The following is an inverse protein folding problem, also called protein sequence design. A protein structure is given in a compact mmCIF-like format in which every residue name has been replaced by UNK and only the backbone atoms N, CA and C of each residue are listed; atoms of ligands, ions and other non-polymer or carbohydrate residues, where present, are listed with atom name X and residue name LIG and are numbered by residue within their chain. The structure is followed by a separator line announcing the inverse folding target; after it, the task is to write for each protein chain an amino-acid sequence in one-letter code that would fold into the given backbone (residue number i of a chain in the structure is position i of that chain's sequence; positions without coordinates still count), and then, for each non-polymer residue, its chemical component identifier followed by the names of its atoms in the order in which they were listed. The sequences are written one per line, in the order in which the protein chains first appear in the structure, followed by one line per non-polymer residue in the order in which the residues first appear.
data_IF_649477772002
#
_entry.id   IF_649477772002
#
_cell.length_a   1.000
_cell.length_b   1.000
_cell.length_c   1.000
_cell.angle_alpha   90.00
_cell.angle_beta   90.00
_cell.angle_gamma   90.00
#
_symmetry.space_group_name_H-M   'P 1'
#
loop_
_entity.id
_entity.type
_entity.pdbx_description
1 polymer ?
#
# COMPACT_ATOMS: atom_id res chain seq x y z
N UNK A 1 -4.17 -9.52 40.89
CA UNK A 1 -4.72 -10.65 40.61
C UNK A 1 -4.57 -10.37 38.80
N UNK A 2 -3.75 -10.93 38.39
CA UNK A 2 -3.14 -10.58 37.45
C UNK A 2 -3.44 -12.08 36.13
N UNK A 3 -5.06 -12.14 35.61
CA UNK A 3 -5.07 -13.22 34.89
C UNK A 3 -3.70 -14.01 34.11
N UNK A 4 -3.44 -14.81 34.01
CA UNK A 4 -2.62 -15.54 33.14
C UNK A 4 -3.17 -15.73 32.21
N UNK A 5 -3.18 -15.24 30.91
CA UNK A 5 -3.04 -15.78 29.87
C UNK A 5 -2.94 -16.89 29.65
N UNK A 6 -4.04 -17.90 28.76
CA UNK A 6 -3.77 -19.34 28.25
C UNK A 6 -2.79 -19.37 26.98
N UNK A 7 -1.28 -20.22 27.68
CA UNK A 7 -0.52 -20.45 26.87
C UNK A 7 -0.31 -20.72 24.97
N UNK A 8 -1.89 -20.79 25.01
CA UNK A 8 -2.43 -20.67 23.45
C UNK A 8 -1.67 -19.15 22.52
N UNK A 9 -1.95 -18.35 23.70
CA UNK A 9 -1.73 -16.67 22.99
C UNK A 9 0.27 -16.68 22.97
N UNK A 10 1.02 -17.10 23.55
CA UNK A 10 2.15 -17.08 24.21
C UNK A 10 3.14 -17.11 22.66
N UNK A 11 3.22 -17.54 21.50
CA UNK A 11 4.19 -17.39 20.44
C UNK A 11 3.75 -18.00 19.26
N UNK A 12 2.98 -17.08 18.37
CA UNK A 12 3.10 -17.51 16.65
C UNK A 12 3.02 -16.12 15.88
N UNK A 13 2.91 -14.90 16.85
CA UNK A 13 2.56 -13.31 15.97
C UNK A 13 4.01 -12.57 16.45
N UNK A 14 4.64 -12.54 15.98
CA UNK A 14 5.76 -11.87 16.46
C UNK A 14 5.30 -10.42 16.02
N UNK A 15 5.51 -9.57 17.68
CA UNK A 15 5.05 -8.35 17.75
C UNK A 15 4.94 -7.27 16.70
N UNK A 16 6.21 -7.47 16.27
CA UNK A 16 7.20 -7.11 14.78
C UNK A 16 6.01 -6.91 13.76
N UNK A 17 5.91 -8.22 13.18
CA UNK A 17 5.41 -8.38 12.49
C UNK A 17 3.92 -7.95 12.11
N UNK A 18 3.33 -8.24 13.51
CA UNK A 18 1.79 -7.89 13.62
C UNK A 18 2.07 -6.08 13.02
N UNK A 19 2.87 -5.67 14.08
CA UNK A 19 2.98 -3.99 13.91
C UNK A 19 3.20 -3.14 12.40
N UNK A 20 4.24 -4.19 11.74
CA UNK A 20 4.50 -3.94 10.21
C UNK A 20 2.99 -4.15 9.06
N UNK A 21 2.42 -4.95 9.87
CA UNK A 21 1.33 -5.46 9.01
C UNK A 21 0.04 -4.56 9.07
N UNK A 22 0.04 -4.10 10.18
CA UNK A 22 -1.16 -3.23 10.57
C UNK A 22 -1.27 -1.70 10.11
N UNK A 23 0.42 -1.78 10.29
CA UNK A 23 0.50 -0.54 9.42
C UNK A 23 0.80 -0.45 7.77
N UNK A 24 1.16 -1.37 7.07
CA UNK A 24 0.96 -1.72 5.63
C UNK A 24 -0.44 -1.66 5.11
N UNK A 25 -0.88 -2.44 5.72
CA UNK A 25 -2.67 -3.33 5.27
C UNK A 25 -3.29 -1.37 6.20
N UNK A 26 -3.13 -0.78 6.99
CA UNK A 26 -4.00 0.06 7.16
C UNK A 26 -3.60 0.79 6.26
N UNK A 27 -2.38 1.43 5.75
CA UNK A 27 -2.29 2.47 4.72
C UNK A 27 -2.97 2.40 3.44
N UNK A 28 -3.07 1.19 3.08
CA UNK A 28 -3.26 0.76 1.50
C UNK A 28 -5.04 0.84 2.06
N UNK A 29 -5.86 0.27 2.70
CA UNK A 29 -7.01 0.42 3.21
C UNK A 29 -7.60 1.69 3.46
N UNK A 30 -6.70 2.71 4.13
CA UNK A 30 -7.32 3.97 4.04
C UNK A 30 -6.77 4.91 2.61
N UNK A 31 -5.79 4.70 1.92
CA UNK A 31 -5.30 5.08 1.30
C UNK A 31 -7.20 4.88 -0.32
N UNK A 32 -6.56 3.54 0.03
CA UNK A 32 -8.39 3.22 -1.08
C UNK A 32 -9.59 3.70 -0.85
N UNK A 33 -9.89 3.56 0.43
CA UNK A 33 -11.03 4.28 1.16
C UNK A 33 -11.13 6.22 0.67
N UNK A 34 -10.19 6.48 0.97
CA UNK A 34 -9.74 8.36 0.28
C UNK A 34 -10.33 8.33 -0.73
N UNK A 35 -9.76 7.83 -1.90
CA UNK A 35 -9.98 7.53 -3.31
C UNK A 35 -11.45 6.98 -3.54
N UNK A 36 -12.08 6.33 -3.09
CA UNK A 36 -13.38 6.23 -2.94
C UNK A 36 -14.25 7.09 -3.13
N UNK A 37 -13.64 8.08 -1.51
CA UNK A 37 -14.85 8.95 -1.13
C UNK A 37 -14.96 10.27 -2.16
N UNK A 38 -13.28 10.09 -2.72
CA UNK A 38 -13.30 11.36 -3.95
C UNK A 38 -12.58 10.90 -5.23
N UNK A 39 -13.58 10.39 -5.75
CA UNK A 39 -13.18 9.21 -7.03
C UNK A 39 -12.73 10.97 -8.29
N UNK A 40 -13.72 11.81 -8.16
CA UNK A 40 -13.56 12.80 -9.17
C UNK A 40 -12.49 13.46 -9.06
N UNK A 41 -11.94 13.66 -7.84
CA UNK A 41 -10.26 14.53 -7.49
C UNK A 41 -9.12 13.88 -7.77
N UNK A 42 -9.65 12.29 -7.67
CA UNK A 42 -8.46 11.49 -8.04
C UNK A 42 -8.37 10.94 -9.56
N UNK A 43 -9.39 11.36 -9.89
CA UNK A 43 -9.26 11.52 -11.62
C UNK A 43 -8.72 12.34 -12.21
N UNK A 44 -9.10 13.44 -11.88
CA UNK A 44 -8.51 14.52 -12.08
C UNK A 44 -6.65 14.81 -12.00
N UNK A 45 -6.42 14.05 -10.69
CA UNK A 45 -5.27 13.94 -10.13
C UNK A 45 -4.21 12.91 -11.73
N UNK A 46 -4.85 12.20 -11.57
CA UNK A 46 -4.58 10.85 -12.84
C UNK A 46 -4.33 11.69 -14.19
N UNK A 47 -5.59 12.39 -14.49
CA UNK A 47 -5.38 13.50 -15.86
C UNK A 47 -4.41 14.11 -15.88
N UNK A 48 -4.13 14.90 -14.73
CA UNK A 48 -3.13 15.98 -14.36
C UNK A 48 -1.49 15.51 -14.90
N UNK A 49 -1.58 14.10 -14.87
CA UNK A 49 -0.39 13.23 -15.27
C UNK A 49 0.29 13.46 -16.40
N UNK A 50 -0.63 13.94 -17.55
CA UNK A 50 -0.58 13.61 -18.97
C UNK A 50 0.15 12.16 -19.07
N UNK A 51 0.02 11.39 -18.86
CA UNK A 51 0.83 9.90 -18.81
C UNK A 51 -0.13 8.96 -19.85
N UNK A 52 -1.21 9.02 -19.52
CA UNK A 52 -2.34 8.22 -20.16
C UNK A 52 -3.28 9.27 -20.80
N UNK A 53 -4.53 8.90 -21.70
CA UNK A 53 -5.28 9.44 -22.50
C UNK A 53 -6.63 8.72 -21.62
N UNK A 54 -7.78 9.18 -22.05
CA UNK A 54 -8.86 9.07 -21.68
C UNK A 54 -9.38 7.73 -22.90
N UNK A 55 -9.86 6.56 -22.98
CA UNK A 55 -10.69 6.44 -21.52
C UNK A 55 -9.94 5.38 -20.40
N UNK A 56 -8.57 5.04 -20.47
CA UNK A 56 -7.35 4.35 -19.45
C UNK A 56 -7.77 5.08 -18.13
N UNK A 57 -7.60 6.44 -17.86
CA UNK A 57 -7.48 7.52 -16.96
C UNK A 57 -8.69 6.92 -16.53
N UNK A 58 -9.97 7.21 -16.58
CA UNK A 58 -11.40 6.63 -15.98
C UNK A 58 -11.57 5.09 -15.21
N UNK A 59 -10.76 4.54 -16.35
CA UNK A 59 -11.03 2.97 -16.05
C UNK A 59 -9.66 3.17 -14.81
N UNK A 60 -8.41 3.04 -14.39
CA UNK A 60 -7.47 3.30 -13.35
C UNK A 60 -8.41 3.76 -12.35
N UNK A 61 -8.97 4.61 -12.28
CA UNK A 61 -9.26 5.61 -11.18
C UNK A 61 -10.51 5.13 -11.15
N UNK A 62 -11.29 4.31 -11.39
CA UNK A 62 -12.17 3.59 -10.97
C UNK A 62 -11.97 1.89 -10.04
N UNK A 63 -11.04 1.76 -11.04
CA UNK A 63 -10.39 0.22 -10.40
C UNK A 63 -9.33 0.05 -9.37
N UNK A 64 -8.32 1.11 -9.32
CA UNK A 64 -7.37 1.00 -8.31
C UNK A 64 -7.64 1.22 -6.92
N UNK A 65 -8.97 2.04 -6.47
CA UNK A 65 -9.14 2.32 -5.20
C UNK A 65 -9.89 0.95 -4.69
N UNK A 66 -10.77 0.14 -4.94
CA UNK A 66 -11.05 -0.68 -4.43
C UNK A 66 -10.15 -1.99 -4.60
N UNK A 67 -9.00 -2.37 -5.54
CA UNK A 67 -7.74 -2.54 -5.57
C UNK A 67 -7.39 -2.48 -4.11
N UNK A 68 -7.03 -1.12 -3.82
CA UNK A 68 -6.50 -0.88 -3.02
C UNK A 68 -7.02 -1.58 -1.35
N UNK A 69 -8.10 -1.43 -1.35
CA UNK A 69 -9.21 -1.83 -0.44
C UNK A 69 -8.61 -3.30 0.15
N UNK A 70 -8.90 -4.11 -1.03
CA UNK A 70 -8.80 -5.35 -1.14
C UNK A 70 -7.71 -5.79 -0.79
N UNK A 71 -6.22 -5.28 -1.47
CA UNK A 71 -5.01 -5.54 -0.67
C UNK A 71 -4.66 -5.13 0.54
N UNK A 72 -5.05 -4.09 1.16
CA UNK A 72 -4.92 -3.46 2.78
C UNK A 72 -5.62 -5.07 3.36
N UNK A 73 -7.36 -5.22 3.34
CA UNK A 73 -8.02 -6.00 3.93
C UNK A 73 -7.13 -7.63 4.37
N UNK A 74 -6.58 -8.33 2.45
CA UNK A 74 -6.07 -9.11 2.48
C UNK A 74 -4.60 -9.46 3.21
N UNK A 75 -3.87 -7.89 3.55
CA UNK A 75 -2.76 -7.88 4.48
C UNK A 75 -3.07 -8.04 5.79
N UNK A 76 -4.18 -7.29 6.02
CA UNK A 76 -4.53 -7.37 7.13
C UNK A 76 -4.63 -8.93 8.20
N UNK A 77 -5.65 -9.62 7.05
CA UNK A 77 -6.33 -10.74 7.44
C UNK A 77 -5.15 -12.21 7.50
N UNK A 78 -4.23 -11.63 6.54
CA UNK A 78 -2.96 -12.64 6.04
C UNK A 78 -3.96 -13.70 4.51
N UNK A 79 -4.60 -13.50 4.38
CA UNK A 79 -5.74 -13.92 2.87
C UNK A 79 -4.42 -13.74 2.08
N UNK A 80 -3.71 -14.72 1.58
CA UNK A 80 -3.18 -14.40 -0.06
C UNK A 80 -1.98 -13.66 0.29
N UNK A 81 -1.76 -13.70 1.72
CA UNK A 81 -0.25 -12.71 2.38
C UNK A 81 0.44 -12.52 1.17
N UNK A 82 1.10 -13.57 0.61
CA UNK A 82 2.76 -13.25 0.06
C UNK A 82 2.06 -12.36 -1.49
N UNK A 83 0.98 -12.88 -1.99
CA UNK A 83 0.10 -12.50 -3.09
C UNK A 83 -0.02 -11.01 -2.93
N UNK A 84 -1.13 -10.70 -2.11
CA UNK A 84 -1.19 -8.79 -1.64
C UNK A 84 0.05 -8.40 -1.36
N UNK A 85 0.62 -9.07 -0.73
CA UNK A 85 2.05 -8.01 -0.60
C UNK A 85 2.78 -7.86 -1.54
N UNK A 86 2.98 -8.39 -2.69
CA UNK A 86 3.89 -8.58 -4.29
C UNK A 86 2.88 -7.70 -5.28
N UNK A 87 1.63 -7.83 -5.29
CA UNK A 87 1.19 -6.56 -6.14
C UNK A 87 0.75 -5.17 -5.29
N UNK A 88 0.76 -5.75 -3.75
CA UNK A 88 1.12 -3.64 -2.97
C UNK A 88 2.65 -3.64 -3.45
N UNK A 89 3.92 -4.05 -3.39
CA UNK A 89 5.06 -3.60 -4.12
C UNK A 89 4.75 -3.29 -5.57
N UNK A 90 4.17 -3.76 -6.41
CA UNK A 90 3.66 -3.56 -7.93
C UNK A 90 3.08 -2.30 -8.26
N UNK A 91 2.07 -1.79 -7.19
CA UNK A 91 1.19 -1.06 -7.47
C UNK A 91 1.84 0.43 -6.91
N UNK A 92 2.30 0.15 -5.63
CA UNK A 92 3.63 1.23 -5.53
C UNK A 92 4.68 1.78 -6.00
N UNK A 93 5.29 0.69 -7.07
CA UNK A 93 6.60 1.09 -7.96
C UNK A 93 5.60 1.67 -9.03
N UNK A 94 4.90 1.66 -9.54
CA UNK A 94 3.77 2.20 -10.51
C UNK A 94 3.52 3.65 -10.21
N UNK A 95 3.46 3.67 -8.78
CA UNK A 95 3.05 5.11 -8.46
C UNK A 95 4.13 6.02 -8.20
N UNK A 96 5.41 5.60 -7.84
CA UNK A 96 6.38 6.27 -8.20
C UNK A 96 7.18 6.66 -8.96
N UNK A 97 6.78 5.00 -10.48
CA UNK A 97 7.16 5.99 -11.61
C UNK A 97 6.86 6.65 -12.00
N UNK A 98 5.08 7.18 -11.73
CA UNK A 98 4.37 8.37 -12.38
C UNK A 98 4.86 9.63 -11.34
N UNK A 99 5.10 9.81 -10.41
CA UNK A 99 5.65 10.45 -9.48
C UNK A 99 7.25 11.23 -10.29
N UNK A 100 8.16 10.24 -10.40
CA UNK A 100 9.32 10.41 -11.39
C UNK A 100 9.33 11.32 -12.45
N UNK A 101 8.10 10.74 -12.95
CA UNK A 101 7.90 11.03 -14.45
C UNK A 101 7.21 12.53 -14.04
N UNK A 102 6.67 13.50 -13.25
CA UNK A 102 6.01 14.24 -13.17
C UNK A 102 7.26 15.25 -12.51
N UNK A 103 8.24 14.71 -11.88
CA UNK A 103 9.58 15.61 -11.22
C UNK A 103 10.58 16.03 -12.79
N UNK A 104 10.48 15.04 -13.30
CA UNK A 104 11.03 15.18 -14.64
C UNK A 104 10.71 16.44 -15.92
N UNK A 105 9.20 16.22 -15.07
CA UNK A 105 8.71 17.19 -16.62
C UNK A 105 8.14 18.56 -15.79
N UNK A 106 8.95 18.71 -14.07
CA UNK A 106 9.03 20.35 -13.51
C UNK A 106 7.19 20.37 -13.45
N UNK A 107 6.50 19.60 -13.44
CA UNK A 107 5.12 20.09 -13.23
C UNK A 107 4.62 19.46 -11.67
N UNK A 108 4.57 21.39 -11.53
CA UNK A 108 4.53 21.22 -9.48
C UNK A 108 2.45 21.00 -9.60
N UNK A 109 2.30 20.06 -9.40
CA UNK A 109 0.74 19.34 -8.97
C UNK A 109 0.96 18.59 -7.68
N UNK A 110 0.35 19.60 -6.53
CA UNK A 110 -0.52 18.59 -5.57
C UNK A 110 -0.61 17.46 -5.59
N UNK A 111 -0.14 16.43 -5.45
CA UNK A 111 -0.19 15.16 -5.20
C UNK A 111 -0.77 14.20 -4.15
N UNK A 112 -2.00 14.28 -4.49
CA UNK A 112 -3.25 13.87 -3.85
C UNK A 112 -2.89 11.59 -3.49
N UNK A 113 -2.38 11.70 -3.87
CA UNK A 113 -1.81 10.37 -4.14
C UNK A 113 -2.48 9.16 -3.29
N UNK A 114 -2.14 9.81 -1.83
CA UNK A 114 -2.75 8.95 -0.58
C UNK A 114 -3.74 9.91 -0.51
N UNK A 115 -4.40 10.07 -1.04
CA UNK A 115 -5.63 11.00 -0.24
C UNK A 115 -5.18 12.14 0.80
N UNK A 116 -3.44 12.32 0.74
CA UNK A 116 -3.00 13.35 1.44
C UNK A 116 -2.55 14.32 0.02
N UNK A 117 -2.87 15.64 0.93
CA UNK A 117 -2.15 16.86 -0.45
C UNK A 117 -0.88 17.41 0.41
N UNK A 118 0.43 16.20 -0.61
CA UNK A 118 1.96 16.08 -0.07
C UNK A 118 2.30 16.64 -1.37
N UNK A 119 3.72 17.35 -1.39
CA UNK A 119 4.49 17.39 -1.80
C UNK A 119 5.17 16.23 -2.82
N UNK A 120 5.10 16.14 -3.79
CA UNK A 120 5.58 15.28 -4.68
C UNK A 120 6.62 14.39 -3.99
N UNK A 121 8.34 15.33 -3.65
CA UNK A 121 9.43 14.84 -3.28
C UNK A 121 8.75 13.96 -1.74
N UNK A 122 8.14 14.36 -0.36
CA UNK A 122 7.17 14.07 0.48
C UNK A 122 6.81 12.31 0.17
N UNK A 123 6.07 12.47 -0.82
CA UNK A 123 4.79 11.44 -1.69
C UNK A 123 6.25 9.75 -1.75
N UNK A 124 7.22 10.52 -2.62
CA UNK A 124 8.05 9.58 -3.08
C UNK A 124 8.70 8.95 -2.47
N UNK A 125 8.99 9.73 -1.14
CA UNK A 125 9.98 9.42 0.51
C UNK A 125 9.02 8.24 1.26
N UNK A 126 7.49 8.36 0.88
CA UNK A 126 6.82 7.87 1.83
C UNK A 126 6.34 6.30 1.40
N UNK A 127 6.26 6.18 -0.36
CA UNK A 127 5.93 5.17 -1.43
C UNK A 127 7.15 4.32 -1.03
N UNK A 128 8.73 5.18 -1.30
CA UNK A 128 9.77 3.77 -1.05
C UNK A 128 9.57 3.49 0.66
N UNK A 129 9.46 4.29 1.77
CA UNK A 129 9.44 3.31 2.99
C UNK A 129 8.59 2.32 3.13
N UNK A 130 7.33 2.48 2.27
CA UNK A 130 6.50 1.78 2.32
C UNK A 130 6.69 0.07 1.70
N UNK A 131 7.41 0.49 0.64
CA UNK A 131 7.87 -0.94 -0.49
C UNK A 131 9.10 -1.54 0.64
N UNK A 132 9.66 -0.66 1.09
CA UNK A 132 11.10 -1.72 2.42
C UNK A 132 10.17 -2.05 3.00
N UNK A 133 8.72 -1.62 3.75
CA UNK A 133 8.00 -2.33 4.69
C UNK A 133 7.46 -3.96 4.28
N UNK A 134 6.92 -3.35 2.76
CA UNK A 134 6.43 -4.80 2.04
C UNK A 134 7.19 -5.83 1.83
N UNK A 135 8.64 -5.51 1.75
CA UNK A 135 9.91 -6.20 1.04
C UNK A 135 10.49 -6.72 2.65
N UNK A 136 10.29 -6.42 3.74
CA UNK A 136 11.02 -6.24 4.95
C UNK A 136 9.74 -7.52 5.31
N UNK A 137 8.23 -7.27 5.18
CA UNK A 137 7.65 -8.21 5.36
C UNK A 137 7.12 -9.50 4.65
N UNK A 138 8.07 -9.39 3.26
CA UNK A 138 7.97 -10.75 2.52
C UNK A 138 9.02 -11.38 3.11
N UNK A 139 10.43 -10.71 3.33
CA UNK A 139 10.91 -12.03 3.92
C UNK A 139 10.96 -12.26 5.25
N UNK A 140 10.26 -11.67 6.28
CA UNK A 140 10.27 -12.60 7.12
C UNK A 140 9.26 -13.46 7.09
N UNK A 141 7.47 -13.73 6.48
CA UNK A 141 6.82 -14.40 6.37
C UNK A 141 7.82 -15.46 5.69
N UNK A 142 8.18 -15.57 4.99
CA UNK A 142 9.43 -16.58 4.27
C UNK A 142 10.05 -17.47 5.12
N UNK A 143 10.65 -16.78 5.98
CA UNK A 143 12.04 -16.99 6.99
C UNK A 143 10.74 -18.02 7.85
N UNK A 144 9.55 -17.40 8.44
CA UNK A 144 8.71 -18.60 9.41
C UNK A 144 7.99 -19.65 8.65
N UNK A 145 7.55 -19.40 7.40
CA UNK A 145 6.79 -20.84 6.85
C UNK A 145 8.09 -21.65 6.67
N UNK A 146 9.53 -21.50 6.17
CA UNK A 146 10.00 -22.53 6.59
C UNK A 146 11.11 -23.02 7.40
N UNK A 147 11.00 -22.51 8.61
CA UNK A 147 10.98 -23.02 9.65
C UNK A 147 10.36 -23.88 10.39
N UNK A 148 8.73 -23.87 9.79
CA UNK A 148 7.71 -25.01 10.60
C UNK A 148 8.04 -26.42 9.69
N UNK A 149 8.80 -26.42 8.48
CA UNK A 149 8.39 -27.68 8.07
C UNK A 149 9.53 -29.01 7.85
N UNK A 150 10.44 -28.81 8.93
CA UNK A 150 10.96 -29.35 9.67
C UNK A 150 10.37 -30.35 11.35
#
# INVERSE_FOLDING_TARGET
MIKKLPVWLENRVDPIELLFRIIVGGIFFYAGFLKINDLQSFELSIRNYQILNDPWVGILAMTLPPLEIILGISILIKFLYQGSLLIACMTMSVFIASLISLLARNIDINCGCLGLNTSVQIQIMIDILIVLMCIFLMKYSKRITRNVSC
#
